data_IF_425758558165
#
_entry.id   IF_425758558165
#
_cell.length_a   1.000
_cell.length_b   1.000
_cell.length_c   1.000
_cell.angle_alpha   90.00
_cell.angle_beta   90.00
_cell.angle_gamma   90.00
#
_symmetry.space_group_name_H-M   'P 1'
#
loop_
_entity.id
_entity.type
_entity.pdbx_description
1 polymer ?
#
# COMPACT_ATOMS: atom_id res chain seq x y z
N UNK A 1 3.11 -15.58 10.81
CA UNK A 1 4.73 -14.72 10.22
C UNK A 1 6.03 -15.20 9.27
N UNK A 2 6.52 -16.65 10.01
CA UNK A 2 7.57 -17.52 9.42
C UNK A 2 7.49 -17.64 7.75
N UNK A 3 5.55 -18.12 7.94
CA UNK A 3 5.33 -18.49 6.53
C UNK A 3 5.35 -17.58 5.28
N UNK A 4 5.12 -16.49 5.61
CA UNK A 4 4.94 -15.23 5.05
C UNK A 4 6.46 -14.58 4.30
N UNK A 5 7.50 -14.94 5.73
CA UNK A 5 9.08 -14.76 5.10
C UNK A 5 9.51 -15.87 4.22
N UNK A 6 9.43 -17.11 4.47
CA UNK A 6 9.48 -18.11 3.62
C UNK A 6 9.10 -18.12 2.18
N UNK A 7 7.98 -17.94 2.04
CA UNK A 7 7.03 -17.47 0.80
C UNK A 7 7.31 -16.60 0.12
N UNK A 8 8.13 -14.92 0.41
CA UNK A 8 8.44 -13.96 -0.14
C UNK A 8 9.96 -14.78 -0.70
N UNK A 9 10.69 -15.24 0.10
CA UNK A 9 11.84 -15.85 -0.31
C UNK A 9 11.92 -16.82 -1.46
N UNK A 10 10.70 -17.95 -1.33
CA UNK A 10 10.37 -18.80 -2.42
C UNK A 10 10.00 -18.39 -3.31
N UNK A 11 8.56 -16.88 -3.34
CA UNK A 11 9.14 -16.59 -4.87
C UNK A 11 9.88 -15.93 -5.48
N UNK A 12 11.26 -15.33 -4.74
CA UNK A 12 12.42 -14.96 -4.88
C UNK A 12 13.14 -15.73 -5.72
N UNK A 13 13.16 -17.52 -5.49
CA UNK A 13 13.76 -18.83 -5.91
C UNK A 13 13.29 -18.67 -7.18
N UNK A 14 11.66 -19.21 -6.99
CA UNK A 14 10.64 -19.75 -7.94
C UNK A 14 10.66 -18.54 -9.44
N UNK A 15 11.09 -17.36 -9.16
CA UNK A 15 11.47 -16.62 -10.50
C UNK A 15 12.70 -16.54 -10.92
N UNK A 16 13.69 -16.79 -9.84
CA UNK A 16 15.08 -16.99 -10.23
C UNK A 16 15.33 -18.16 -11.22
N UNK A 17 14.53 -19.05 -10.78
CA UNK A 17 14.50 -19.91 -11.31
C UNK A 17 14.09 -20.56 -12.67
N UNK A 18 12.88 -19.47 -12.11
CA UNK A 18 11.96 -19.61 -13.89
C UNK A 18 13.08 -18.88 -14.59
N UNK A 19 13.61 -17.75 -14.73
CA UNK A 19 14.05 -16.61 -15.71
C UNK A 19 15.16 -17.72 -16.06
N UNK A 20 15.94 -18.38 -15.03
CA UNK A 20 17.39 -19.14 -15.52
C UNK A 20 16.84 -20.53 -16.82
N UNK A 21 15.77 -20.89 -16.37
CA UNK A 21 15.16 -22.31 -17.29
C UNK A 21 14.68 -21.09 -18.58
N UNK A 22 13.99 -20.39 -18.46
CA UNK A 22 13.96 -19.58 -19.87
C UNK A 22 15.47 -19.08 -20.51
N UNK A 23 16.20 -18.81 -20.00
CA UNK A 23 17.12 -18.35 -20.21
C UNK A 23 17.76 -19.40 -20.94
N UNK A 24 18.16 -20.52 -20.35
CA UNK A 24 18.52 -21.97 -20.95
C UNK A 24 17.96 -22.09 -22.07
N UNK A 25 16.47 -22.18 -22.34
CA UNK A 25 15.56 -22.79 -23.33
C UNK A 25 15.67 -21.46 -24.42
N UNK A 26 16.04 -20.38 -24.51
CA UNK A 26 16.38 -19.12 -25.95
C UNK A 26 17.75 -19.06 -25.70
N UNK A 27 18.58 -19.51 -25.62
CA UNK A 27 20.04 -19.29 -25.86
C UNK A 27 20.51 -17.95 -25.44
N UNK A 28 19.49 -16.91 -24.84
CA UNK A 28 19.46 -15.79 -24.57
C UNK A 28 19.19 -15.72 -23.12
N UNK A 29 20.78 -15.47 -22.55
CA UNK A 29 20.02 -14.62 -21.12
C UNK A 29 19.48 -13.52 -20.89
N UNK A 30 18.28 -13.26 -20.65
CA UNK A 30 17.29 -12.40 -20.82
C UNK A 30 16.61 -12.82 -19.70
N UNK A 31 16.47 -11.80 -18.24
CA UNK A 31 15.80 -11.84 -17.35
C UNK A 31 14.66 -10.98 -17.77
N UNK A 32 14.73 -9.85 -18.61
CA UNK A 32 14.13 -9.05 -19.35
C UNK A 32 13.30 -9.70 -20.48
N UNK A 33 11.81 -9.53 -20.91
CA UNK A 33 11.11 -9.74 -21.62
C UNK A 33 10.46 -10.84 -22.07
N UNK A 34 9.77 -11.50 -20.57
CA UNK A 34 8.55 -12.30 -20.62
C UNK A 34 7.42 -11.48 -21.38
N UNK A 35 6.62 -11.86 -22.06
CA UNK A 35 5.65 -11.38 -22.37
C UNK A 35 4.52 -11.55 -21.31
N UNK A 36 4.21 -10.62 -20.52
CA UNK A 36 3.20 -10.55 -19.37
C UNK A 36 2.22 -11.55 -19.51
N UNK A 37 2.08 -13.08 -18.70
CA UNK A 37 1.75 -13.50 -19.00
C UNK A 37 0.50 -13.61 -17.12
N UNK A 38 -0.86 -13.16 -17.65
CA UNK A 38 -1.79 -12.86 -16.28
C UNK A 38 -1.71 -14.27 -15.35
N UNK A 39 -1.36 -15.79 -15.79
CA UNK A 39 -1.71 -16.81 -15.58
C UNK A 39 -0.57 -17.30 -14.70
N UNK A 40 0.65 -16.75 -15.40
CA UNK A 40 2.08 -16.89 -14.46
C UNK A 40 2.17 -15.63 -13.25
N UNK A 41 1.36 -14.61 -13.57
CA UNK A 41 1.82 -13.68 -12.80
C UNK A 41 0.75 -14.16 -11.10
N UNK A 42 -1.00 -14.53 -11.40
CA UNK A 42 -1.33 -15.28 -10.55
C UNK A 42 -0.80 -16.55 -9.75
N UNK A 43 0.16 -17.21 -10.83
CA UNK A 43 0.78 -18.44 -10.26
C UNK A 43 1.41 -18.14 -8.81
N UNK A 44 2.72 -16.52 -9.51
CA UNK A 44 3.47 -16.69 -8.67
C UNK A 44 2.79 -16.25 -7.17
N UNK A 45 2.19 -15.51 -7.84
CA UNK A 45 1.19 -14.57 -6.13
C UNK A 45 0.25 -16.09 -5.46
N UNK A 46 -0.21 -16.74 -6.20
CA UNK A 46 -0.55 -18.16 -5.41
C UNK A 46 0.12 -18.49 -4.07
N UNK A 47 1.10 -18.23 -4.35
CA UNK A 47 2.35 -18.80 -3.24
C UNK A 47 2.07 -17.82 -1.99
N UNK A 48 1.73 -16.62 -1.95
CA UNK A 48 1.01 -15.80 -0.93
C UNK A 48 -0.04 -16.38 -0.63
N UNK A 49 -1.14 -16.87 -1.27
CA UNK A 49 -2.37 -17.23 -0.81
C UNK A 49 -2.20 -19.09 -0.16
N UNK A 50 -1.19 -19.37 -0.97
CA UNK A 50 -0.68 -20.76 -0.07
C UNK A 50 -0.12 -20.65 1.31
N UNK A 51 0.80 -19.61 1.68
CA UNK A 51 1.50 -19.72 2.57
C UNK A 51 0.05 -18.83 3.82
N UNK A 52 -0.81 -18.25 3.47
CA UNK A 52 -1.81 -17.45 4.03
C UNK A 52 -2.50 -19.16 4.46
N UNK A 53 -2.63 -19.89 3.84
CA UNK A 53 -3.79 -21.35 4.37
C UNK A 53 -2.97 -22.17 4.98
N UNK A 54 -1.59 -21.81 4.45
CA UNK A 54 -0.24 -23.24 5.36
C UNK A 54 -0.48 -22.69 6.81
N UNK A 55 -0.57 -21.45 6.98
CA UNK A 55 -0.26 -20.58 8.42
C UNK A 55 -1.25 -20.66 9.24
N UNK A 56 -2.56 -20.82 8.76
CA UNK A 56 -4.40 -20.86 9.18
C UNK A 56 -4.07 -22.59 9.43
N UNK A 57 -3.52 -23.43 8.54
CA UNK A 57 -3.28 -25.35 9.26
C UNK A 57 -2.46 -25.29 10.24
N UNK A 58 -1.19 -24.77 10.12
CA UNK A 58 -0.34 -25.30 10.93
C UNK A 58 -0.71 -24.88 12.41
N UNK A 59 -1.18 -23.88 12.64
CA UNK A 59 -1.70 -22.87 13.76
C UNK A 59 -2.76 -22.93 14.51
N UNK A 60 -3.89 -23.91 13.33
CA UNK A 60 -5.55 -24.29 13.80
C UNK A 60 -6.12 -22.82 14.19
N UNK A 61 -5.52 -21.80 13.15
CA UNK A 61 -6.02 -20.29 13.68
C UNK A 61 -6.87 -20.30 12.21
N UNK A 62 -8.00 -20.29 11.78
CA UNK A 62 -8.51 -20.15 10.50
C UNK A 62 -8.97 -18.48 10.46
N UNK A 63 -8.23 -17.70 11.64
CA UNK A 63 -8.95 -16.22 11.45
C UNK A 63 -7.51 -15.51 10.86
N UNK A 64 -6.12 -16.53 10.62
CA UNK A 64 -4.99 -15.89 9.97
C UNK A 64 -5.32 -16.16 8.18
N UNK A 65 -5.84 -16.62 7.87
CA UNK A 65 -6.65 -17.13 6.46
C UNK A 65 -7.44 -16.03 6.28
N UNK A 66 -8.30 -15.75 7.08
CA UNK A 66 -9.48 -14.73 7.19
C UNK A 66 -9.25 -13.56 6.98
N UNK A 67 -8.49 -12.88 7.52
CA UNK A 67 -7.50 -11.81 7.80
C UNK A 67 -6.83 -11.63 6.44
N UNK A 68 -6.37 -12.59 5.85
CA UNK A 68 -5.44 -12.77 4.54
C UNK A 68 -6.71 -11.98 3.71
N UNK A 69 -7.61 -12.75 3.36
CA UNK A 69 -8.69 -12.00 2.71
C UNK A 69 -9.53 -10.35 2.94
N UNK A 70 -9.98 -10.60 4.58
CA UNK A 70 -10.45 -9.08 4.80
C UNK A 70 -9.33 -8.45 4.35
N UNK A 71 -7.97 -8.67 4.43
CA UNK A 71 -6.72 -7.97 3.76
C UNK A 71 -7.02 -7.33 2.16
N UNK A 72 -7.37 -7.94 1.46
CA UNK A 72 -7.35 -7.97 0.26
C UNK A 72 -8.52 -7.46 -0.23
N UNK A 73 -9.58 -7.16 0.13
CA UNK A 73 -10.35 -6.38 -0.05
C UNK A 73 -10.53 -5.22 0.08
N UNK A 74 -10.47 -5.13 1.69
CA UNK A 74 -10.17 -3.79 2.40
C UNK A 74 -8.81 -2.82 1.58
N UNK A 75 -7.89 -3.32 1.15
CA UNK A 75 -6.48 -2.53 0.72
C UNK A 75 -7.68 -2.06 -0.89
N UNK A 76 -8.22 -3.17 -1.81
CA UNK A 76 -8.81 -2.79 -2.99
C UNK A 76 -9.74 -1.05 -2.69
N UNK A 77 -10.46 -1.60 -1.57
CA UNK A 77 -11.48 -0.45 -1.10
C UNK A 77 -10.99 0.73 -0.56
N UNK A 78 -10.07 0.99 -0.18
CA UNK A 78 -9.04 1.94 0.51
C UNK A 78 -8.68 2.38 -0.76
N UNK A 79 -7.88 1.86 -1.44
CA UNK A 79 -7.22 2.09 -2.42
C UNK A 79 -8.30 3.32 -3.46
N UNK A 80 -9.41 2.66 -3.95
CA UNK A 80 -10.84 2.51 -4.74
C UNK A 80 -10.89 4.33 -4.00
N UNK A 81 -11.47 3.84 -2.65
CA UNK A 81 -12.18 5.65 -2.00
C UNK A 81 -11.03 6.63 -2.07
N UNK A 82 -9.65 6.13 -1.98
CA UNK A 82 -8.57 7.24 -1.75
C UNK A 82 -8.32 7.70 -3.41
N UNK A 83 -8.49 7.17 -4.29
CA UNK A 83 -8.56 7.42 -6.03
C UNK A 83 -9.22 7.92 -6.25
N UNK A 84 -10.75 7.68 -5.98
CA UNK A 84 -11.99 8.52 -5.91
C UNK A 84 -12.01 10.26 -5.63
N UNK A 85 -11.41 10.07 -4.26
CA UNK A 85 -11.37 11.31 -3.84
C UNK A 85 -9.83 12.00 -4.44
N UNK A 86 -9.10 11.58 -4.62
CA UNK A 86 -8.30 12.58 -5.00
C UNK A 86 -8.66 12.97 -6.40
N UNK A 87 -9.15 11.97 -6.95
CA UNK A 87 -9.94 12.77 -8.93
C UNK A 87 -10.86 13.57 -8.50
N UNK A 88 -11.47 13.60 -7.57
CA UNK A 88 -12.35 14.63 -7.13
C UNK A 88 -11.80 16.18 -6.77
N UNK A 89 -10.32 16.29 -6.74
CA UNK A 89 -9.63 17.83 -5.97
C UNK A 89 -8.69 17.87 -7.82
N UNK A 90 -8.43 17.10 -7.86
CA UNK A 90 -7.12 16.89 -8.83
C UNK A 90 -7.99 16.57 -10.26
N UNK A 91 -7.22 17.00 -11.57
CA UNK A 91 -8.04 16.71 -13.01
C UNK A 91 -7.26 15.61 -13.38
N UNK A 92 -5.90 14.97 -12.77
CA UNK A 92 -5.20 13.57 -12.82
C UNK A 92 -4.90 13.09 -11.83
N UNK A 93 -5.07 11.83 -11.79
CA UNK A 93 -4.77 10.83 -10.75
C UNK A 93 -3.07 10.79 -10.52
N UNK A 94 -3.01 10.30 -9.20
CA UNK A 94 -1.80 10.39 -8.71
C UNK A 94 -0.97 9.19 -9.33
N UNK A 95 -1.56 8.26 -9.68
CA UNK A 95 -1.01 6.78 -10.53
C UNK A 95 -2.33 6.27 -11.45
N UNK A 96 -1.99 5.68 -12.55
CA UNK A 96 -2.73 4.65 -13.13
C UNK A 96 -2.32 3.72 -13.42
N UNK A 97 -2.88 2.53 -13.36
CA UNK A 97 -3.10 1.27 -13.59
C UNK A 97 -3.07 1.00 -15.12
N UNK A 98 -2.07 0.07 -15.73
CA UNK A 98 -2.11 -0.56 -17.29
C UNK A 98 -2.58 -1.47 -17.13
N UNK A 99 -2.81 -2.47 -16.41
CA UNK A 99 -3.52 -3.75 -16.52
C UNK A 99 -4.41 -4.66 -15.46
N UNK A 100 -5.81 -4.44 -16.26
CA UNK A 100 -6.86 -5.42 -15.56
C UNK A 100 -7.52 -3.99 -14.59
N UNK A 101 -7.66 -3.69 -15.21
CA UNK A 101 -8.11 -2.03 -14.49
C UNK A 101 -9.58 -2.01 -14.17
N UNK A 102 -10.18 -1.15 -13.26
CA UNK A 102 -11.83 -1.12 -12.89
C UNK A 102 -11.49 0.71 -12.63
N UNK A 103 -12.95 1.01 -12.90
CA UNK A 103 -13.23 2.32 -12.22
C UNK A 103 -12.62 3.47 -13.18
N UNK A 104 -12.01 3.41 -14.25
CA UNK A 104 -11.40 4.53 -15.47
C UNK A 104 -9.93 4.33 -14.46
N UNK A 105 -8.86 3.09 -14.21
CA UNK A 105 -7.46 2.97 -14.03
C UNK A 105 -7.35 3.22 -12.52
N UNK A 106 -8.15 3.92 -11.99
CA UNK A 106 -8.65 3.59 -10.67
C UNK A 106 -7.59 2.77 -9.60
N UNK A 107 -8.38 1.33 -10.25
CA UNK A 107 -7.09 0.05 -9.48
C UNK A 107 -7.13 -1.28 -10.30
N UNK A 108 -6.69 -1.95 -10.00
CA UNK A 108 -6.37 -3.28 -10.77
C UNK A 108 -6.94 -4.70 -9.87
N UNK A 109 -7.38 -5.24 -10.59
CA UNK A 109 -7.50 -6.83 -10.19
C UNK A 109 -6.60 -7.56 -10.08
N UNK A 110 -5.14 -7.10 -10.29
CA UNK A 110 -4.11 -7.51 -10.57
C UNK A 110 -3.55 -7.23 -8.98
N UNK A 111 -3.92 -6.29 -8.09
CA UNK A 111 -3.79 -6.10 -6.56
C UNK A 111 -4.24 -7.09 -5.55
N UNK A 112 -5.06 -7.76 -5.50
CA UNK A 112 -6.07 -8.03 -4.42
C UNK A 112 -5.07 -9.17 -3.63
N UNK A 113 -4.13 -10.33 -3.95
CA UNK A 113 -3.24 -10.37 -3.32
C UNK A 113 -2.30 -9.61 -2.74
N UNK A 114 -1.49 -8.71 -3.10
CA UNK A 114 -0.52 -7.51 -3.29
C UNK A 114 -1.09 -7.09 -1.74
N UNK A 115 -2.16 -6.62 -1.90
CA UNK A 115 -2.93 -6.30 -0.88
C UNK A 115 -2.99 -6.97 0.43
N UNK A 116 -3.41 -8.03 0.30
CA UNK A 116 -3.29 -8.89 1.17
C UNK A 116 -2.27 -10.02 2.05
N UNK A 117 -1.27 -9.13 1.10
CA UNK A 117 0.40 -9.50 1.83
C UNK A 117 0.23 -8.36 2.38
N UNK A 118 0.06 -6.78 2.09
CA UNK A 118 0.57 -5.90 2.50
C UNK A 118 -0.27 -5.51 3.83
N UNK A 119 -1.58 -5.89 4.15
CA UNK A 119 -1.73 -6.08 5.58
C UNK A 119 -1.10 -7.23 6.21
N UNK A 120 -0.80 -7.99 6.02
CA UNK A 120 -0.21 -8.95 6.89
C UNK A 120 1.13 -8.15 6.92
N UNK A 121 1.96 -7.78 6.47
CA UNK A 121 3.18 -6.71 6.84
C UNK A 121 3.01 -6.06 7.60
N UNK A 122 1.62 -5.46 7.73
CA UNK A 122 1.17 -3.98 8.46
C UNK A 122 1.11 -4.82 9.93
N UNK A 123 0.35 -5.89 10.01
CA UNK A 123 0.22 -6.62 11.68
C UNK A 123 1.72 -7.48 11.87
N UNK A 124 2.76 -7.97 11.29
CA UNK A 124 4.08 -8.19 11.10
C UNK A 124 4.76 -7.00 11.76
N UNK A 125 5.00 -6.15 11.24
CA UNK A 125 5.54 -4.78 12.03
C UNK A 125 5.01 -4.14 13.20
N UNK A 126 3.51 -4.37 13.26
CA UNK A 126 3.00 -4.04 14.95
C UNK A 126 3.26 -5.20 15.90
N UNK A 127 3.27 -6.28 15.40
CA UNK A 127 3.38 -7.33 16.78
C UNK A 127 4.99 -7.54 17.05
N UNK A 128 5.70 -7.19 16.11
CA UNK A 128 7.01 -6.84 16.42
C UNK A 128 7.11 -5.40 17.02
N UNK A 129 6.87 -4.55 16.85
CA UNK A 129 6.31 -3.21 17.30
C UNK A 129 6.43 -3.48 18.98
N UNK A 130 5.20 -4.20 19.39
CA UNK A 130 4.96 -4.56 20.59
C UNK A 130 5.89 -5.32 21.58
N UNK A 131 6.09 -6.00 20.70
CA UNK A 131 6.96 -7.70 21.33
C UNK A 131 8.59 -6.53 21.90
N UNK A 132 8.96 -5.73 21.34
CA UNK A 132 10.07 -4.71 21.71
C UNK A 132 10.06 -3.68 22.61
N UNK A 133 8.57 -3.44 22.15
CA UNK A 133 8.15 -1.90 22.97
C UNK A 133 7.73 -2.43 24.13
N UNK A 134 7.13 -3.40 24.84
CA UNK A 134 5.98 -3.39 25.76
C UNK A 134 4.62 -2.35 25.74
N UNK A 135 4.53 -1.90 24.33
CA UNK A 135 3.56 -0.09 24.30
C UNK A 135 2.12 -1.16 24.65
N UNK A 136 1.65 0.02 25.11
CA UNK A 136 0.18 -0.32 25.38
C UNK A 136 -0.89 0.45 23.91
N UNK A 137 -0.26 0.79 23.02
CA UNK A 137 -0.73 1.03 22.10
C UNK A 137 -2.07 0.47 21.61
N UNK A 138 -3.53 1.15 21.69
CA UNK A 138 -4.57 -0.32 21.70
C UNK A 138 -5.13 0.37 20.36
N UNK A 139 -6.15 0.02 20.00
CA UNK A 139 -7.46 0.15 18.89
C UNK A 139 -7.58 1.94 19.33
N UNK A 140 -7.87 1.91 20.78
CA UNK A 140 -8.45 3.85 20.67
C UNK A 140 -7.31 4.72 20.26
N UNK A 141 -5.98 4.30 20.68
CA UNK A 141 -5.11 5.04 19.79
C UNK A 141 -5.37 5.10 18.06
N UNK A 142 -5.11 3.87 17.68
CA UNK A 142 -5.76 4.07 15.88
C UNK A 142 -6.94 4.69 15.24
N UNK A 143 -7.73 4.32 16.92
CA UNK A 143 -9.46 5.31 16.47
C UNK A 143 -9.01 6.37 16.12
N UNK A 144 -8.65 7.34 17.42
CA UNK A 144 -7.61 8.88 17.13
C UNK A 144 -7.39 8.90 16.55
N UNK A 145 -6.42 8.30 15.29
CA UNK A 145 -5.44 8.60 14.44
C UNK A 145 -6.67 8.70 13.26
N UNK A 146 -7.61 7.71 13.15
CA UNK A 146 -8.71 7.75 11.97
C UNK A 146 -9.32 9.06 12.52
N UNK A 147 -9.97 9.27 13.54
CA UNK A 147 -10.94 10.66 13.71
C UNK A 147 -10.09 11.76 13.49
N UNK A 148 -8.83 12.19 13.79
CA UNK A 148 -7.93 13.04 13.26
C UNK A 148 -8.00 13.23 12.19
N UNK A 149 -7.57 12.05 11.32
CA UNK A 149 -7.82 12.16 9.91
C UNK A 149 -8.92 12.69 8.64
N UNK A 150 -9.64 12.23 9.84
CA UNK A 150 -11.19 12.66 9.16
C UNK A 150 -11.58 14.07 9.34
N UNK A 151 -11.43 14.39 10.56
CA UNK A 151 -11.60 15.70 11.20
C UNK A 151 -10.92 16.79 9.80
N UNK A 152 -9.92 16.48 9.63
CA UNK A 152 -8.61 17.54 9.15
C UNK A 152 -8.75 17.06 7.29
N UNK A 153 -9.68 16.26 6.86
CA UNK A 153 -10.35 15.45 5.63
C UNK A 153 -11.86 16.87 5.31
N UNK A 154 -12.30 16.51 6.07
CA UNK A 154 -13.28 17.28 6.14
C UNK A 154 -13.37 18.79 5.88
N UNK A 155 -12.28 19.67 6.72
CA UNK A 155 -11.46 20.94 7.06
C UNK A 155 -11.49 21.08 5.74
N UNK A 156 -10.40 20.77 5.06
CA UNK A 156 -10.21 20.58 3.45
C UNK A 156 -11.43 20.55 2.57
N UNK A 157 -11.97 19.70 3.07
CA UNK A 157 -13.36 19.42 1.86
C UNK A 157 -14.20 21.00 2.04
N UNK A 158 -14.41 20.97 3.41
CA UNK A 158 -15.18 22.65 3.15
C UNK A 158 -14.42 23.97 2.75
N UNK A 159 -13.24 24.17 2.90
CA UNK A 159 -12.29 24.93 2.38
C UNK A 159 -11.79 25.22 1.03
N UNK A 160 -12.03 23.63 0.40
CA UNK A 160 -12.08 23.41 -1.55
C UNK A 160 -13.08 24.43 -1.98
N UNK A 161 -14.55 23.89 -0.82
CA UNK A 161 -16.49 24.56 -1.52
C UNK A 161 -16.45 25.91 -1.24
N UNK A 162 -15.46 26.24 -0.16
CA UNK A 162 -15.59 27.81 0.14
C UNK A 162 -14.60 28.66 -1.14
N UNK A 163 -13.92 27.70 -1.46
CA UNK A 163 -12.68 28.59 -2.24
C UNK A 163 -13.96 29.07 -3.53
N UNK A 164 -14.17 27.29 -4.17
CA UNK A 164 -14.60 27.20 -5.68
C UNK A 164 -16.45 28.63 -5.16
N UNK A 165 -16.87 28.67 -4.10
CA UNK A 165 -17.65 29.89 -4.28
C UNK A 165 -17.42 30.84 -4.41
N UNK A 166 -16.20 31.67 -3.68
CA UNK A 166 -15.78 32.70 -3.70
C UNK A 166 -14.55 32.54 -4.80
N UNK A 167 -13.81 32.52 -5.10
CA UNK A 167 -12.67 32.61 -6.01
C UNK A 167 -13.04 32.06 -7.45
N UNK A 168 -13.89 31.24 -7.23
CA UNK A 168 -14.04 30.19 -9.02
C UNK A 168 -12.64 29.30 -9.22
N UNK A 169 -11.72 29.26 -8.13
CA UNK A 169 -10.69 28.94 -8.72
C UNK A 169 -10.33 27.75 -7.01
N UNK A 170 -9.44 26.94 -7.54
CA UNK A 170 -9.42 25.82 -6.28
C UNK A 170 -7.48 25.64 -6.69
N UNK A 171 -7.20 24.86 -5.18
CA UNK A 171 -5.52 24.82 -4.81
C UNK A 171 -4.98 24.14 -6.57
N UNK A 172 -6.10 22.75 -6.64
CA UNK A 172 -5.74 22.23 -8.07
C UNK A 172 -5.14 22.68 -8.97
N UNK A 173 -6.17 23.92 -9.37
CA UNK A 173 -5.82 25.10 -10.64
C UNK A 173 -4.64 25.99 -10.48
N UNK A 174 -4.41 25.93 -8.79
CA UNK A 174 -2.97 26.96 -8.72
C UNK A 174 -1.62 26.41 -9.53
N UNK A 175 -1.11 27.81 -10.26
CA UNK A 175 0.50 27.23 -10.94
C UNK A 175 1.31 26.46 -10.24
N UNK A 176 1.01 26.48 -8.62
CA UNK A 176 1.88 25.52 -7.57
C UNK A 176 1.04 24.16 -7.44
N UNK A 177 0.69 23.06 -8.40
CA UNK A 177 0.60 22.33 -8.09
C UNK A 177 0.99 21.52 -7.37
N UNK A 178 2.39 21.47 -7.86
CA UNK A 178 2.96 19.97 -6.49
C UNK A 178 2.52 20.45 -5.13
N UNK A 179 2.84 21.90 -4.36
CA UNK A 179 2.23 22.28 -3.55
C UNK A 179 0.75 21.81 -2.99
N UNK A 180 -0.21 22.37 -4.07
CA UNK A 180 -1.36 22.02 -3.68
C UNK A 180 -1.63 20.17 -3.62
N UNK A 181 -1.18 19.43 -4.22
CA UNK A 181 -0.84 18.16 -3.73
C UNK A 181 -0.18 17.55 -2.33
N UNK A 182 0.91 18.45 -2.23
CA UNK A 182 0.74 18.02 -0.75
C UNK A 182 0.30 18.51 0.67
N UNK A 183 -0.19 19.77 0.17
CA UNK A 183 -1.12 20.53 1.15
C UNK A 183 -2.50 19.53 1.41
N UNK A 184 -3.03 18.98 0.37
CA UNK A 184 -4.42 18.12 0.04
C UNK A 184 -3.91 16.76 0.68
N UNK A 185 -3.10 16.34 0.36
CA UNK A 185 -2.80 15.11 0.40
C UNK A 185 -2.13 14.46 1.96
N UNK A 186 -0.77 15.46 1.94
CA UNK A 186 -0.01 14.71 2.89
C UNK A 186 0.00 15.54 4.15
N UNK A 187 -0.35 16.51 4.51
CA UNK A 187 -0.66 17.66 5.60
C UNK A 187 -1.37 17.34 6.47
N UNK A 188 -2.67 16.77 6.23
CA UNK A 188 -3.52 16.18 7.38
C UNK A 188 -2.70 14.80 7.77
N UNK A 189 -2.21 13.95 6.74
CA UNK A 189 -1.57 12.47 7.61
C UNK A 189 -0.57 13.11 8.68
N UNK A 190 -0.08 13.84 8.22
CA UNK A 190 1.56 14.87 8.91
C UNK A 190 1.24 15.01 10.27
N UNK A 191 0.10 16.13 9.66
CA UNK A 191 0.20 16.76 11.03
C UNK A 191 -1.02 15.49 12.04
N UNK A 192 -1.41 14.73 11.88
CA UNK A 192 -2.29 13.67 12.96
C UNK A 192 -1.13 12.69 13.22
N UNK A 193 -0.20 12.54 12.18
CA UNK A 193 1.10 11.71 12.94
C UNK A 193 1.88 11.68 14.09
N UNK A 194 2.19 13.37 13.90
CA UNK A 194 3.07 14.61 14.35
C UNK A 194 2.21 14.48 15.65
N UNK A 195 1.27 14.74 15.86
CA UNK A 195 0.54 15.24 17.22
C UNK A 195 0.33 13.68 18.02
N UNK A 196 0.01 12.38 17.15
CA UNK A 196 -0.15 11.29 18.13
C UNK A 196 1.81 11.03 18.57
N UNK A 197 2.76 11.11 17.49
CA UNK A 197 3.92 11.13 18.14
C UNK A 197 4.17 11.85 19.23
N UNK A 198 3.83 13.15 19.34
CA UNK A 198 4.13 13.59 20.61
C UNK A 198 3.19 13.48 21.95
N UNK A 199 1.84 12.80 21.59
CA UNK A 199 1.26 12.42 22.51
C UNK A 199 1.51 10.77 23.21
N UNK A 200 2.53 10.02 22.30
CA UNK A 200 2.87 8.86 22.41
C UNK A 200 4.35 8.10 22.40
N UNK A 201 4.77 9.14 22.08
CA UNK A 201 6.86 9.62 22.03
C UNK A 201 7.44 9.02 21.09
N UNK A 202 9.04 8.76 21.25
CA UNK A 202 9.50 8.35 20.22
C UNK A 202 9.21 6.87 19.62
N UNK A 203 8.75 6.12 20.07
CA UNK A 203 8.22 4.45 20.09
C UNK A 203 7.05 4.52 18.68
N UNK A 204 6.14 5.45 19.25
CA UNK A 204 5.04 6.01 17.80
C UNK A 204 5.91 6.34 16.64
N UNK A 205 6.99 7.06 17.03
CA UNK A 205 7.50 7.86 15.39
C UNK A 205 8.54 6.56 15.01
N UNK A 206 8.59 5.78 15.83
CA UNK A 206 9.26 4.47 15.11
C UNK A 206 8.52 3.84 13.93
N UNK A 207 7.30 3.32 15.16
CA UNK A 207 6.32 2.41 14.20
C UNK A 207 6.16 3.43 12.59
N UNK A 208 5.46 4.63 13.01
CA UNK A 208 5.45 5.41 11.87
C UNK A 208 6.06 4.85 10.32
N UNK A 209 7.55 5.69 10.66
CA UNK A 209 8.96 5.04 9.79
C UNK A 209 8.77 3.97 9.65
N UNK A 210 8.64 3.08 10.22
CA UNK A 210 8.40 1.26 9.98
C UNK A 210 8.05 1.29 8.75
N UNK A 211 6.32 1.50 9.04
CA UNK A 211 5.47 1.75 8.11
C UNK A 211 5.76 2.42 6.77
N UNK A 212 6.10 3.51 6.87
CA UNK A 212 5.77 4.06 5.76
C UNK A 212 7.47 4.01 5.14
N UNK A 213 8.55 3.46 5.56
CA UNK A 213 9.86 2.61 4.75
C UNK A 213 9.39 1.23 4.19
N UNK A 214 8.40 0.22 5.10
CA UNK A 214 8.54 -0.83 4.06
C UNK A 214 7.66 -1.13 3.48
N UNK A 215 6.54 -0.24 3.47
CA UNK A 215 5.85 -0.38 2.54
C UNK A 215 6.13 0.45 1.21
N UNK A 216 6.94 1.47 1.42
CA UNK A 216 7.82 1.92 0.31
C UNK A 216 8.77 1.32 -0.60
N UNK A 217 9.70 0.84 -0.31
CA UNK A 217 10.19 -0.17 -0.44
C UNK A 217 9.60 -1.65 -1.04
N UNK A 218 8.50 -2.26 -0.43
CA UNK A 218 8.03 -3.12 -1.09
C UNK A 218 6.79 -3.11 -2.48
N UNK A 219 6.83 -1.82 -2.59
CA UNK A 219 5.89 -1.71 -3.65
C UNK A 219 6.96 -1.41 -4.94
N UNK A 220 8.05 -0.48 -4.15
CA UNK A 220 9.02 0.04 -5.84
C UNK A 220 9.56 -1.33 -5.91
N UNK A 221 9.85 -2.38 -4.49
CA UNK A 221 11.23 -4.10 -4.97
C UNK A 221 9.85 -4.35 -6.06
N UNK A 222 8.23 -4.61 -5.99
CA UNK A 222 7.16 -5.52 -6.42
C UNK A 222 6.85 -4.95 -7.75
N UNK A 223 7.13 -3.45 -7.75
CA UNK A 223 6.88 -2.65 -9.12
C UNK A 223 8.08 -3.27 -10.39
N UNK A 224 9.13 -3.26 -9.77
CA UNK A 224 10.63 -3.41 -9.80
C UNK A 224 10.57 -4.87 -10.58
N UNK A 225 9.75 -5.78 -9.85
CA UNK A 225 10.55 -7.27 -10.07
C UNK A 225 9.22 -7.12 -11.68
N UNK A 226 8.12 -6.70 -11.16
CA UNK A 226 7.28 -7.03 -12.27
C UNK A 226 7.37 -6.61 -13.77
N UNK A 227 7.95 -5.18 -13.44
CA UNK A 227 8.51 -4.49 -14.86
C UNK A 227 9.77 -5.29 -15.36
N UNK A 228 11.15 -5.79 -14.41
CA UNK A 228 11.77 -7.13 -15.00
C UNK A 228 11.17 -8.42 -15.63
N UNK A 229 10.15 -8.85 -15.43
CA UNK A 229 9.73 -9.60 -16.13
C UNK A 229 8.92 -9.67 -16.98
N UNK A 230 8.35 -8.55 -17.07
CA UNK A 230 7.32 -8.42 -18.30
C UNK A 230 7.62 -7.25 -19.45
N UNK A 231 8.64 -6.38 -18.90
CA UNK A 231 8.91 -5.35 -19.25
C UNK A 231 7.80 -4.28 -19.31
N UNK A 232 7.06 -4.23 -18.69
CA UNK A 232 6.06 -3.33 -18.87
C UNK A 232 5.72 -3.17 -17.26
N UNK A 233 4.76 -1.97 -16.92
CA UNK A 233 4.70 -1.31 -15.36
C UNK A 233 3.27 -1.51 -15.45
N UNK A 234 2.50 -2.57 -13.90
CA UNK A 234 1.13 -2.49 -13.52
C UNK A 234 0.94 -1.35 -13.57
N UNK A 235 1.81 -0.35 -12.44
CA UNK A 235 1.28 1.05 -12.30
C UNK A 235 2.45 1.90 -12.95
N UNK A 236 1.67 3.34 -12.94
CA UNK A 236 2.55 4.44 -12.85
C UNK A 236 2.17 5.54 -12.38
N UNK A 237 3.65 6.10 -11.49
CA UNK A 237 3.27 7.44 -10.26
C UNK A 237 3.29 8.23 -11.22
N UNK A 238 2.08 9.23 -11.45
CA UNK A 238 2.58 10.59 -12.11
C UNK A 238 2.73 11.70 -11.26
N UNK A 239 3.26 11.64 -10.24
CA UNK A 239 3.95 12.91 -8.88
C UNK A 239 5.25 12.63 -9.04
N UNK A 240 6.25 12.91 -8.85
CA UNK A 240 7.25 12.94 -8.09
C UNK A 240 7.50 11.41 -8.36
N UNK A 241 8.30 10.85 -9.65
CA UNK A 241 7.89 9.61 -9.51
C UNK A 241 9.47 9.09 -9.70
N UNK A 242 9.54 7.53 -9.20
CA UNK A 242 11.09 7.02 -8.74
C UNK A 242 11.09 6.09 -9.94
N UNK A 243 12.24 5.96 -10.58
CA UNK A 243 12.34 4.78 -11.40
C UNK A 243 11.62 4.89 -12.35
N UNK A 244 11.34 6.21 -12.70
CA UNK A 244 10.18 6.10 -14.25
C UNK A 244 8.74 5.62 -13.62
N UNK A 245 8.37 5.72 -12.33
CA UNK A 245 7.18 5.73 -11.86
C UNK A 245 6.96 4.65 -11.19
N UNK A 246 7.67 3.83 -11.07
CA UNK A 246 7.42 2.73 -10.29
C UNK A 246 6.99 3.08 -8.58
N UNK A 247 7.31 3.71 -8.00
CA UNK A 247 6.66 4.44 -6.79
C UNK A 247 6.57 6.37 -6.44
N UNK A 248 6.36 6.19 -5.86
CA UNK A 248 6.71 7.98 -5.84
C UNK A 248 7.08 8.33 -4.16
N UNK A 249 7.94 9.63 -4.06
CA UNK A 249 8.36 10.08 -3.06
C UNK A 249 7.29 10.57 -2.03
N UNK A 250 6.01 11.12 -2.38
CA UNK A 250 4.81 11.38 -2.37
C UNK A 250 4.00 10.25 -1.21
N UNK A 251 4.10 8.94 -1.71
CA UNK A 251 3.80 7.61 -1.52
C UNK A 251 4.53 7.33 -0.41
N UNK A 252 5.24 7.63 0.42
CA UNK A 252 6.22 7.25 2.12
C UNK A 252 5.21 8.22 2.85
N UNK A 253 4.04 8.73 2.96
CA UNK A 253 3.30 9.57 3.80
C UNK A 253 1.90 8.53 3.89
N UNK A 254 1.51 8.54 2.89
CA UNK A 254 -0.03 7.35 2.64
C UNK A 254 0.52 6.57 3.27
N UNK A 255 1.52 5.45 2.87
CA UNK A 255 2.17 4.22 3.68
C UNK A 255 2.33 4.65 4.85
N UNK A 256 2.95 5.31 5.65
CA UNK A 256 2.49 5.27 6.88
C UNK A 256 1.32 4.86 7.42
N UNK A 257 0.16 6.14 6.71
CA UNK A 257 -1.45 5.79 7.24
C UNK A 257 -1.91 4.48 6.76
N UNK A 258 -1.25 3.56 5.42
CA UNK A 258 -2.17 2.37 5.18
C UNK A 258 -1.67 1.54 6.25
N UNK A 259 -0.40 1.44 6.36
CA UNK A 259 -0.15 0.37 7.43
C UNK A 259 -1.03 0.80 8.97
N UNK A 260 -1.17 1.66 9.62
CA UNK A 260 -2.29 1.82 10.43
C UNK A 260 -3.55 1.60 10.55
N UNK A 261 -3.90 1.80 8.71
CA UNK A 261 -5.26 0.85 8.39
C UNK A 261 -5.06 -0.45 8.37
N UNK A 262 -4.87 -1.23 7.88
CA UNK A 262 -4.49 -2.68 8.30
C UNK A 262 -4.76 -2.80 9.22
N UNK A 263 -3.27 -2.21 9.82
CA UNK A 263 -3.69 -2.72 11.41
C UNK A 263 -4.82 -2.59 12.46
N UNK A 264 -5.94 -1.18 11.76
CA UNK A 264 -6.49 -0.96 12.46
C UNK A 264 -8.27 -2.17 12.40
N UNK A 265 -7.74 -2.79 11.16
CA UNK A 265 -8.99 -3.33 10.43
C UNK A 265 -8.64 -5.23 11.56
N UNK A 266 -7.50 -5.09 11.21
CA UNK A 266 -6.96 -6.10 12.08
C UNK A 266 -7.33 -6.37 13.91
N UNK A 267 -6.95 -5.34 14.10
CA UNK A 267 -7.03 -5.03 15.66
C UNK A 267 -9.24 -5.45 15.93
N UNK A 268 -9.85 -4.31 14.93
CA UNK A 268 -11.09 -4.76 14.96
C UNK A 268 -11.60 -6.30 14.41
N UNK A 269 -11.22 -6.72 13.84
CA UNK A 269 -11.57 -8.02 13.43
C UNK A 269 -11.20 -9.05 14.27
N UNK A 270 -10.08 -8.88 14.85
CA UNK A 270 -9.75 -9.77 16.23
C UNK A 270 -10.18 -9.36 18.06
N UNK A 271 -10.86 -8.31 17.82
CA UNK A 271 -11.42 -7.58 19.18
C UNK A 271 -13.03 -8.78 19.33
N UNK A 272 -13.54 -9.36 18.40
CA UNK A 272 -14.71 -10.15 18.58
C UNK A 272 -14.67 -11.67 18.58
#
# INVERSE_FOLDING_TARGET
MWFFIYSAVLFVIVWLGTGIAVSFKTNQFQLTGFKFSRKLYYLFLSIFLVAALLEAISFYDVNAFLDFIIFMFAGILGETVFSFWWRTFFAKPIWSYKADTFGGEISSMLNFIPWGVSGKFAVMIWSTYRQFTGSGVDLSIFLLLWLLFIVFFLVQLVLELVMKLFSKKTLASSTHRELSIYIYFTLPITVALILLTFALGLNFFFLTVAFGVVYFVSEFLFGYFIFLLSGKKLWQYNFMPVNGGLSSIYAIIPFCFAGFYFTTIWLIVNSF
#
